data_IF_066757206808
#
_entry.id   IF_066757206808
#
_cell.length_a   1.000
_cell.length_b   1.000
_cell.length_c   1.000
_cell.angle_alpha   90.00
_cell.angle_beta   90.00
_cell.angle_gamma   90.00
#
_symmetry.space_group_name_H-M   'P 1'
#
loop_
_entity.id
_entity.type
_entity.pdbx_description
1 polymer ?
#
# COMPACT_ATOMS: atom_id res chain seq x y z
N UNK A 1 10.77 -6.33 -17.85
CA UNK A 1 10.09 -5.76 -17.94
C UNK A 1 10.12 -4.47 -16.31
N UNK A 2 10.56 -3.08 -16.07
CA UNK A 2 10.80 -2.88 -15.46
C UNK A 2 9.28 -1.97 -14.72
N UNK A 3 8.72 -2.63 -13.95
CA UNK A 3 7.00 -2.10 -13.80
C UNK A 3 7.38 -1.11 -12.88
N UNK A 4 6.81 0.24 -12.89
CA UNK A 4 7.56 1.52 -12.43
C UNK A 4 6.78 1.30 -10.78
N UNK A 5 5.92 0.91 -10.71
CA UNK A 5 4.69 0.73 -9.42
C UNK A 5 5.79 -0.18 -8.51
N UNK A 6 6.81 -1.07 -8.65
CA UNK A 6 7.77 -2.17 -8.13
C UNK A 6 8.66 -1.04 -7.10
N UNK A 7 9.13 0.21 -7.45
CA UNK A 7 10.54 0.58 -6.76
C UNK A 7 9.67 1.22 -5.30
N UNK A 8 10.96 0.80 -4.69
CA UNK A 8 11.59 1.25 -3.37
C UNK A 8 11.00 2.62 -3.30
N UNK A 9 10.42 3.63 -2.40
CA UNK A 9 10.66 4.62 -1.90
C UNK A 9 10.51 5.02 -0.38
N UNK A 10 11.30 5.82 0.47
CA UNK A 10 10.73 6.53 1.34
C UNK A 10 10.39 7.65 1.44
N UNK A 11 9.46 8.14 2.28
CA UNK A 11 9.13 9.48 1.83
C UNK A 11 9.16 9.93 3.61
N UNK A 12 9.89 10.87 3.61
CA UNK A 12 10.07 11.80 5.42
C UNK A 12 9.10 12.77 5.30
N UNK A 13 8.06 12.70 6.26
CA UNK A 13 7.67 13.92 6.46
C UNK A 13 8.00 14.58 8.07
N UNK A 14 8.29 16.19 7.72
CA UNK A 14 9.33 16.41 8.64
C UNK A 14 8.35 18.16 9.04
N UNK A 15 8.68 17.96 10.33
CA UNK A 15 7.86 19.90 10.82
C UNK A 15 8.80 20.77 10.70
N UNK A 16 8.16 22.08 10.86
CA UNK A 16 8.90 23.41 10.38
C UNK A 16 10.27 23.48 10.72
N UNK A 17 10.71 22.63 12.36
CA UNK A 17 12.02 22.77 12.94
C UNK A 17 13.02 21.76 12.07
N UNK A 18 12.93 20.95 10.75
CA UNK A 18 13.51 20.12 10.01
C UNK A 18 13.55 18.25 10.94
N UNK A 19 12.79 18.67 12.03
CA UNK A 19 12.67 17.30 12.76
C UNK A 19 11.92 16.16 11.92
N UNK A 20 12.09 14.87 11.54
CA UNK A 20 11.48 14.06 11.40
C UNK A 20 10.88 13.57 12.10
N UNK A 21 9.01 13.36 11.83
CA UNK A 21 8.20 13.27 12.62
C UNK A 21 7.56 11.79 12.25
N UNK A 22 7.37 11.36 11.13
CA UNK A 22 6.96 10.20 10.49
C UNK A 22 7.59 10.14 8.90
N UNK A 23 8.25 8.58 9.07
CA UNK A 23 8.86 7.99 7.99
C UNK A 23 7.94 6.76 7.72
N UNK A 24 7.44 6.89 6.46
CA UNK A 24 6.62 5.85 4.96
C UNK A 24 7.62 5.05 4.43
N UNK A 25 8.21 4.02 4.50
CA UNK A 25 9.02 3.00 3.88
C UNK A 25 8.32 1.85 3.16
N UNK A 26 8.92 1.85 1.80
CA UNK A 26 8.24 0.90 1.03
C UNK A 26 9.03 0.47 0.56
N UNK A 27 9.77 -1.13 0.66
CA UNK A 27 10.92 -1.66 0.35
C UNK A 27 10.41 -2.29 -1.29
N UNK A 28 11.58 -2.53 -1.92
CA UNK A 28 10.93 -2.63 -3.29
C UNK A 28 10.74 -4.57 -3.42
N UNK A 29 9.91 -5.49 -3.62
CA UNK A 29 9.70 -6.66 -3.75
C UNK A 29 9.69 -7.04 -4.95
N UNK A 30 10.58 -7.50 -5.90
CA UNK A 30 10.36 -8.19 -7.24
C UNK A 30 8.69 -8.96 -7.30
N UNK A 31 8.01 -8.72 -8.40
CA UNK A 31 7.01 -8.88 -8.68
C UNK A 31 5.67 -8.43 -7.50
N UNK A 32 6.26 -7.84 -6.52
CA UNK A 32 4.88 -7.21 -5.61
C UNK A 32 3.95 -6.08 -6.77
N UNK A 33 2.53 -6.36 -5.71
CA UNK A 33 1.79 -5.70 -7.11
C UNK A 33 0.53 -6.74 -7.97
N UNK A 34 0.90 -7.71 -8.21
CA UNK A 34 0.26 -8.57 -9.04
C UNK A 34 -0.71 -9.29 -8.10
N UNK A 35 -1.44 -9.08 -8.70
CA UNK A 35 -3.32 -9.86 -7.80
C UNK A 35 -3.26 -10.99 -7.35
N UNK A 36 -2.66 -11.67 -8.45
CA UNK A 36 -2.11 -13.23 -8.08
C UNK A 36 -1.27 -13.68 -7.13
N UNK A 37 -0.32 -13.22 -6.79
CA UNK A 37 0.50 -13.76 -5.41
C UNK A 37 0.55 -12.51 -4.81
N UNK A 38 -0.56 -11.62 -4.62
CA UNK A 38 -0.56 -10.96 -3.01
C UNK A 38 -0.15 -11.74 -1.87
N UNK A 39 -1.11 -12.92 -2.06
CA UNK A 39 -0.89 -14.13 -0.55
C UNK A 39 0.34 -14.60 -0.52
N UNK A 40 1.10 -14.47 -1.22
CA UNK A 40 2.54 -15.27 -1.41
C UNK A 40 3.24 -13.70 -0.17
N UNK A 41 3.84 -14.48 0.66
CA UNK A 41 4.95 -13.66 1.83
C UNK A 41 5.81 -12.80 1.22
N UNK A 42 6.88 -13.71 0.08
CA UNK A 42 7.88 -12.71 -0.81
C UNK A 42 7.11 -11.29 -1.38
N UNK A 43 6.05 -11.41 -1.98
CA UNK A 43 5.66 -10.91 -3.00
C UNK A 43 4.27 -9.82 -2.53
N UNK A 44 3.83 -9.58 -1.40
CA UNK A 44 2.97 -9.04 -0.83
C UNK A 44 3.68 -7.61 -1.05
N UNK A 45 2.80 -6.56 -1.68
CA UNK A 45 2.96 -5.01 -1.44
C UNK A 45 2.72 -4.54 -0.17
N UNK A 46 3.72 -4.37 0.84
CA UNK A 46 4.04 -3.90 2.06
C UNK A 46 4.22 -2.12 1.89
N UNK A 47 3.59 -1.52 2.87
CA UNK A 47 4.30 0.15 3.18
C UNK A 47 4.42 0.33 5.06
N UNK A 48 5.33 -0.04 5.32
CA UNK A 48 5.79 0.38 6.73
C UNK A 48 5.80 1.64 6.61
N UNK A 49 4.89 2.19 8.23
CA UNK A 49 4.65 3.70 8.75
C UNK A 49 5.78 3.80 10.21
N UNK A 50 6.26 4.98 10.47
CA UNK A 50 6.71 5.02 11.38
C UNK A 50 6.78 6.22 12.06
N UNK A 51 6.57 6.34 13.23
CA UNK A 51 6.16 7.64 14.17
C UNK A 51 6.26 7.89 15.51
N UNK A 52 8.01 8.62 16.22
CA UNK A 52 8.68 9.24 15.30
C UNK A 52 9.54 8.54 14.62
N UNK A 53 10.82 8.71 14.44
CA UNK A 53 11.42 7.70 13.36
C UNK A 53 12.13 6.49 14.02
N UNK A 54 11.64 5.77 13.38
CA UNK A 54 12.52 4.53 13.95
C UNK A 54 11.14 3.72 15.02
N UNK A 55 10.09 4.15 15.43
CA UNK A 55 8.66 3.78 16.32
C UNK A 55 7.82 3.28 15.03
N UNK A 56 7.70 1.48 14.78
CA UNK A 56 6.78 1.47 14.01
C UNK A 56 5.39 1.56 14.34
N UNK A 57 4.48 2.02 14.12
CA UNK A 57 3.15 2.76 14.38
C UNK A 57 1.48 1.86 13.65
N UNK A 58 2.22 1.41 12.70
CA UNK A 58 1.09 0.67 11.84
C UNK A 58 2.12 0.16 10.44
N UNK A 59 1.83 -0.62 9.54
CA UNK A 59 1.68 -0.92 8.10
C UNK A 59 0.59 -1.02 7.37
N UNK A 60 0.48 -1.07 6.11
CA UNK A 60 -0.59 -0.89 5.04
C UNK A 60 -0.17 -2.04 4.30
N UNK A 61 -1.04 -3.24 4.21
CA UNK A 61 -0.62 -4.21 3.20
C UNK A 61 -1.84 -4.63 2.20
N UNK A 62 -1.84 -4.89 1.09
CA UNK A 62 -2.25 -5.60 0.51
C UNK A 62 -2.84 -6.82 0.31
N UNK A 63 -4.42 -6.46 0.36
CA UNK A 63 -4.83 -7.88 0.25
C UNK A 63 -4.75 -9.05 -0.36
N UNK A 64 -5.04 -10.11 -0.82
CA UNK A 64 -5.01 -11.10 -2.07
C UNK A 64 -6.57 -11.16 -1.68
N UNK A 65 -7.37 -10.96 -3.30
CA UNK A 65 -7.93 -11.01 -3.81
C UNK A 65 -8.19 -11.56 -5.45
N UNK A 66 -8.75 -12.35 -5.17
CA UNK A 66 -8.76 -12.94 -6.71
C UNK A 66 -10.19 -12.50 -7.42
N UNK A 67 -11.09 -11.57 -7.36
CA UNK A 67 -11.80 -10.77 -8.24
C UNK A 67 -11.32 -9.39 -8.87
N UNK A 68 -11.85 -9.62 -10.14
CA UNK A 68 -11.34 -9.04 -11.35
C UNK A 68 -11.51 -7.21 -11.33
N UNK A 69 -12.00 -7.15 -10.04
CA UNK A 69 -12.40 -5.53 -10.20
C UNK A 69 -12.64 -5.10 -8.72
N UNK A 70 -11.86 -5.22 -7.95
CA UNK A 70 -11.23 -4.44 -6.71
C UNK A 70 -10.20 -4.78 -5.75
N UNK A 71 -9.67 -3.62 -5.74
CA UNK A 71 -8.00 -3.45 -4.82
C UNK A 71 -8.50 -3.13 -3.22
N UNK A 72 -7.71 -3.92 -2.77
CA UNK A 72 -8.01 -4.00 -1.13
C UNK A 72 -6.73 -3.86 -0.48
N UNK A 73 -6.86 -2.64 0.40
CA UNK A 73 -5.85 -2.43 1.30
C UNK A 73 -6.44 -2.19 2.47
N UNK A 74 -5.66 -3.37 3.75
CA UNK A 74 -5.47 -3.47 5.37
C UNK A 74 -4.65 -2.65 5.44
N UNK A 75 -5.08 -1.58 6.70
CA UNK A 75 -4.06 -0.52 7.31
C UNK A 75 -4.48 -1.54 8.49
N UNK A 76 -3.10 -1.83 9.25
CA UNK A 76 -2.98 -2.81 10.22
C UNK A 76 -1.99 -1.72 11.38
N UNK A 77 -2.33 -1.80 12.91
CA UNK A 77 -1.69 -0.97 13.42
C UNK A 77 0.05 -1.58 14.42
N UNK A 78 0.45 -1.16 14.98
CA UNK A 78 1.68 -2.13 15.62
C UNK A 78 1.63 -3.03 16.16
N UNK A 79 0.11 -3.65 16.29
CA UNK A 79 -0.19 -4.91 16.76
C UNK A 79 -0.91 -6.12 15.93
N UNK A 80 -0.81 -5.46 14.86
CA UNK A 80 -1.25 -6.30 13.21
C UNK A 80 -2.50 -6.44 12.74
N UNK A 81 -3.44 -5.59 14.00
CA UNK A 81 -4.74 -5.50 13.98
C UNK A 81 -5.36 -4.35 12.80
N UNK A 82 -6.15 -4.97 11.91
CA UNK A 82 -6.98 -4.35 10.57
C UNK A 82 -7.57 -3.01 11.46
N UNK A 83 -7.04 -2.05 11.59
CA UNK A 83 -8.37 -0.49 11.76
C UNK A 83 -8.65 -0.50 10.94
N UNK A 84 -8.24 -0.33 9.41
CA UNK A 84 -9.01 0.20 8.38
C UNK A 84 -9.06 -0.45 7.03
N UNK A 85 -10.27 -0.55 6.03
CA UNK A 85 -10.15 -1.16 5.10
C UNK A 85 -10.07 -0.28 3.90
N UNK A 86 -9.26 -0.21 3.07
CA UNK A 86 -9.73 0.88 1.55
C UNK A 86 -9.41 0.08 0.51
N UNK A 87 -11.06 -0.07 0.18
CA UNK A 87 -11.41 -0.59 -0.99
C UNK A 87 -11.43 -0.31 -2.27
N UNK A 88 -10.53 0.19 -3.08
CA UNK A 88 -10.02 0.51 -4.51
C UNK A 88 -11.71 0.01 -5.36
N UNK A 89 -11.30 1.51 -6.24
CA UNK A 89 -12.47 0.63 -7.59
C UNK A 89 -11.84 -0.18 -8.17
N UNK A 90 -12.87 -1.11 -9.32
CA UNK A 90 -12.67 -1.85 -9.86
C UNK A 90 -11.77 -1.86 -11.35
N UNK A 91 -11.61 -0.97 -11.75
CA UNK A 91 -10.39 -0.79 -12.69
C UNK A 91 -9.20 0.09 -12.59
N UNK A 92 -8.15 -0.28 -11.88
CA UNK A 92 -6.87 -0.39 -12.25
C UNK A 92 -6.67 -0.94 -13.26
N UNK A 93 -6.59 -0.56 -14.34
CA UNK A 93 -6.60 -1.61 -16.19
C UNK A 93 -5.00 -0.83 -15.97
N UNK A 94 -4.58 -1.97 -16.01
CA UNK A 94 -2.69 -1.75 -16.54
C UNK A 94 -3.27 -2.12 -18.04
N UNK A 95 -3.49 -1.49 -18.76
CA UNK A 95 -3.35 -1.61 -20.39
C UNK A 95 -4.16 -2.65 -20.99
N UNK A 96 -4.96 -1.99 -22.57
CA UNK A 96 -4.21 -1.71 -23.19
C UNK A 96 -5.84 -0.58 -23.04
N UNK A 97 -6.48 -0.46 -22.38
CA UNK A 97 -7.88 0.32 -21.98
C UNK A 97 -7.71 0.97 -20.69
N UNK A 98 -6.89 1.93 -20.70
CA UNK A 98 -6.30 2.61 -19.36
C UNK A 98 -7.83 3.62 -19.16
N UNK A 99 -8.09 3.16 -18.53
CA UNK A 99 -9.61 4.02 -17.76
C UNK A 99 -8.83 4.97 -16.97
N UNK A 100 -8.19 6.07 -17.13
CA UNK A 100 -8.02 6.92 -16.39
C UNK A 100 -9.30 7.80 -16.17
N UNK A 101 -10.16 7.12 -15.15
CA UNK A 101 -11.13 7.46 -14.78
C UNK A 101 -10.97 7.92 -12.94
N UNK A 102 -12.00 8.65 -12.63
CA UNK A 102 -11.80 9.25 -11.07
C UNK A 102 -11.69 7.70 -10.44
N UNK A 103 -10.84 6.80 -9.77
CA UNK A 103 -11.11 5.61 -8.93
C UNK A 103 -11.96 6.22 -7.39
N UNK A 104 -12.98 5.94 -7.56
CA UNK A 104 -13.77 5.97 -6.23
C UNK A 104 -12.64 4.96 -5.13
N UNK A 105 -12.54 5.53 -3.91
CA UNK A 105 -12.33 4.53 -2.77
C UNK A 105 -13.12 4.45 -1.74
N UNK A 106 -13.16 3.34 -1.57
CA UNK A 106 -14.38 3.47 -0.43
C UNK A 106 -13.49 3.10 1.46
N UNK A 107 -13.48 3.63 2.00
CA UNK A 107 -13.17 3.67 3.48
C UNK A 107 -14.26 3.11 4.09
N UNK A 108 -13.53 2.06 4.71
CA UNK A 108 -14.42 1.18 6.27
C UNK A 108 -13.73 0.82 6.99
N UNK A 109 -14.30 1.71 7.87
CA UNK A 109 -13.48 1.14 9.52
C UNK A 109 -13.73 -0.40 9.65
N UNK A 110 -13.11 -1.00 10.83
CA UNK A 110 -12.84 -2.02 10.59
C UNK A 110 -13.90 -3.02 11.93
#
# INVERSE_FOLDING_TARGET
MCYPTTRAFQVRVVDNTNQEIICIKHEFKCCAGNRWFACTTGYSHEIIVESPSGTVIGSVSRQCICSFSRVHYALKDATDNVVLKIVGSGCLCDWPYACCCENKFIVSNN
#
